data_IF_471879971581
#
_entry.id   IF_471879971581
#
_cell.length_a   1.000
_cell.length_b   1.000
_cell.length_c   1.000
_cell.angle_alpha   90.00
_cell.angle_beta   90.00
_cell.angle_gamma   90.00
#
_symmetry.space_group_name_H-M   'P 1'
#
loop_
_entity.id
_entity.type
_entity.pdbx_description
1 polymer ?
#
# COMPACT_ATOMS: atom_id res chain seq x y z
N UNK A 1 3.22 28.74 6.33
CA UNK A 1 1.98 28.48 7.22
C UNK A 1 2.71 27.70 8.51
N UNK A 2 2.65 28.34 9.72
CA UNK A 2 2.71 27.52 11.16
C UNK A 2 2.10 26.34 11.25
N UNK A 3 3.02 25.29 11.70
CA UNK A 3 1.61 23.99 12.03
C UNK A 3 1.88 24.09 13.42
N UNK A 4 0.98 23.60 14.51
CA UNK A 4 0.73 23.78 15.69
C UNK A 4 0.52 22.74 16.41
N UNK A 5 1.01 21.45 16.95
CA UNK A 5 0.79 19.82 17.54
C UNK A 5 -0.02 20.45 18.45
N UNK A 6 -1.28 19.66 18.64
CA UNK A 6 -2.07 19.44 19.74
C UNK A 6 -1.97 18.54 20.61
N UNK A 7 -1.45 17.64 20.06
CA UNK A 7 -1.05 15.60 20.48
C UNK A 7 -1.25 16.10 22.20
N UNK A 8 -0.44 16.71 22.80
CA UNK A 8 -0.06 17.19 24.58
C UNK A 8 -1.64 17.58 24.98
N UNK A 9 -2.09 18.37 24.41
CA UNK A 9 -3.08 18.89 25.07
C UNK A 9 -4.24 17.66 24.80
N UNK A 10 -4.88 17.13 23.59
CA UNK A 10 -5.51 15.96 23.80
C UNK A 10 -5.11 14.76 24.47
N UNK A 11 -3.94 14.27 24.83
CA UNK A 11 -3.62 13.62 25.26
C UNK A 11 -3.59 13.71 27.12
N UNK A 12 -3.73 14.83 27.70
CA UNK A 12 -3.88 15.58 28.61
C UNK A 12 -5.05 15.35 28.94
N UNK A 13 -5.94 15.89 27.98
CA UNK A 13 -7.81 16.32 28.04
C UNK A 13 -8.25 14.48 28.16
N UNK A 14 -7.64 13.81 27.53
CA UNK A 14 -8.22 12.06 27.38
C UNK A 14 -8.07 11.42 28.63
N UNK A 15 -6.60 11.69 29.32
CA UNK A 15 -6.27 11.09 30.60
C UNK A 15 -7.18 11.56 31.60
N UNK A 16 -7.26 12.87 31.79
CA UNK A 16 -8.18 13.58 32.39
C UNK A 16 -9.65 12.56 32.23
N UNK A 17 -10.29 12.86 31.25
CA UNK A 17 -11.57 12.34 30.94
C UNK A 17 -11.30 10.86 31.30
N UNK A 18 -10.30 9.96 31.14
CA UNK A 18 -10.43 8.33 31.41
C UNK A 18 -10.23 8.57 33.64
N UNK A 19 -9.89 9.62 33.95
CA UNK A 19 -9.15 9.61 35.66
C UNK A 19 -11.19 10.02 35.94
N UNK A 20 -11.25 11.20 35.45
CA UNK A 20 -13.05 10.76 36.03
C UNK A 20 -14.13 9.90 36.05
N UNK A 21 -14.01 9.18 35.02
CA UNK A 21 -14.85 8.12 34.17
C UNK A 21 -14.65 7.25 35.40
N UNK A 22 -13.25 6.68 36.06
CA UNK A 22 -12.82 6.02 37.10
C UNK A 22 -13.48 6.41 38.34
N UNK A 23 -13.05 7.83 38.70
CA UNK A 23 -13.40 8.27 39.35
C UNK A 23 -15.35 7.74 40.13
N UNK A 24 -16.36 8.44 38.97
CA UNK A 24 -17.22 8.33 38.54
C UNK A 24 -17.77 6.47 38.65
N UNK A 25 -17.21 5.77 38.39
CA UNK A 25 -17.18 4.16 38.55
C UNK A 25 -17.17 3.37 39.16
N UNK A 26 -16.46 4.19 40.60
CA UNK A 26 -15.83 3.82 41.76
C UNK A 26 -17.25 4.61 42.93
N UNK A 27 -17.79 5.57 42.87
CA UNK A 27 -18.64 6.25 43.26
C UNK A 27 -20.12 5.30 43.47
N UNK A 28 -19.89 4.75 42.02
CA UNK A 28 -21.40 4.33 41.59
C UNK A 28 -21.24 2.50 42.24
N UNK A 29 -19.88 2.50 42.15
CA UNK A 29 -20.13 0.80 42.96
C UNK A 29 -19.83 0.84 44.52
N UNK A 30 -19.44 1.85 45.49
CA UNK A 30 -19.70 2.13 46.69
C UNK A 30 -21.05 2.44 46.77
N UNK A 31 -22.04 3.14 46.14
CA UNK A 31 -23.63 3.33 46.40
C UNK A 31 -24.22 2.12 46.81
N UNK A 32 -24.29 1.18 45.27
CA UNK A 32 -24.41 -0.08 45.23
C UNK A 32 -24.14 -1.16 46.27
N UNK A 33 -23.09 -1.14 46.91
CA UNK A 33 -23.04 -1.86 47.67
C UNK A 33 -23.29 -1.52 49.47
N UNK A 34 -23.97 -0.26 49.60
CA UNK A 34 -24.35 0.49 50.65
C UNK A 34 -25.94 -0.59 50.24
N UNK A 35 -26.38 -0.69 49.28
CA UNK A 35 -28.12 -0.62 49.15
C UNK A 35 -29.15 -2.22 49.34
N UNK A 36 -27.32 -3.19 49.33
CA UNK A 36 -27.69 -4.23 49.19
C UNK A 36 -28.04 -5.04 50.61
N UNK A 37 -27.99 -4.63 51.47
CA UNK A 37 -28.29 -5.03 52.94
C UNK A 37 -29.36 -5.12 53.80
N UNK A 38 -30.69 -4.38 53.06
CA UNK A 38 -31.94 -4.29 53.29
C UNK A 38 -32.58 -4.60 52.70
N UNK A 39 -33.33 -5.52 52.13
CA UNK A 39 -34.63 -5.52 52.06
C UNK A 39 -34.88 -6.94 51.35
N UNK A 40 -35.50 -8.22 52.50
CA UNK A 40 -36.22 -9.37 51.70
C UNK A 40 -37.43 -9.48 51.73
N UNK A 41 -37.78 -9.40 50.22
CA UNK A 41 -39.40 -9.66 50.15
C UNK A 41 -38.99 -10.30 48.40
N UNK A 42 -39.69 -11.11 47.92
CA UNK A 42 -39.88 -11.25 46.84
C UNK A 42 -39.73 -10.65 45.39
N UNK A 43 -40.80 -9.11 45.46
CA UNK A 43 -40.86 -8.36 45.04
C UNK A 43 -39.34 -7.96 44.27
N UNK A 44 -38.02 -7.55 45.39
CA UNK A 44 -37.01 -7.38 44.93
C UNK A 44 -36.18 -8.36 44.31
N UNK A 45 -36.87 -9.52 43.88
CA UNK A 45 -35.99 -10.88 42.91
C UNK A 45 -36.35 -10.81 41.48
N UNK A 46 -37.86 -10.01 41.69
CA UNK A 46 -38.37 -9.60 39.68
C UNK A 46 -37.73 -7.93 39.50
N UNK A 47 -37.23 -7.31 40.13
CA UNK A 47 -36.73 -5.98 40.22
C UNK A 47 -35.26 -6.26 39.71
N UNK A 48 -34.50 -6.82 40.79
CA UNK A 48 -33.15 -7.91 40.87
C UNK A 48 -32.92 -8.41 39.43
N UNK A 49 -33.71 -9.15 38.74
CA UNK A 49 -33.86 -9.95 37.52
C UNK A 49 -33.91 -8.66 36.16
N UNK A 50 -34.77 -8.27 36.56
CA UNK A 50 -34.81 -6.86 35.38
C UNK A 50 -33.57 -5.73 35.49
N UNK A 51 -33.29 -5.55 36.57
CA UNK A 51 -31.63 -4.42 36.96
C UNK A 51 -30.64 -5.86 36.20
N UNK A 52 -30.40 -6.45 36.39
CA UNK A 52 -29.06 -7.86 36.35
C UNK A 52 -29.70 -7.86 34.49
N UNK A 53 -30.23 -8.18 34.24
CA UNK A 53 -30.97 -7.75 32.35
C UNK A 53 -30.42 -6.68 32.05
N UNK A 54 -30.61 -5.27 32.15
CA UNK A 54 -30.59 -4.57 32.14
C UNK A 54 -29.06 -3.85 32.29
N UNK A 55 -28.56 -4.60 33.27
CA UNK A 55 -27.24 -4.42 33.92
C UNK A 55 -26.17 -5.54 33.10
N UNK A 56 -26.58 -6.52 32.39
CA UNK A 56 -25.63 -7.44 31.69
C UNK A 56 -26.05 -6.69 29.74
N UNK A 57 -27.25 -5.90 29.51
CA UNK A 57 -27.34 -5.23 28.35
C UNK A 57 -26.46 -4.21 28.22
N UNK A 58 -26.46 -3.36 29.44
CA UNK A 58 -24.58 -2.63 29.92
C UNK A 58 -23.83 -3.03 29.88
N UNK A 59 -23.13 -4.28 30.54
CA UNK A 59 -22.25 -4.67 30.58
C UNK A 59 -22.08 -5.56 29.47
N UNK A 60 -22.76 -5.94 28.29
CA UNK A 60 -22.58 -6.38 26.79
C UNK A 60 -22.08 -4.95 26.11
N UNK A 61 -22.02 -3.49 26.33
CA UNK A 61 -21.82 -3.04 25.42
C UNK A 61 -20.58 -2.49 26.22
N UNK A 62 -20.29 -3.01 27.39
CA UNK A 62 -18.82 -2.71 28.30
C UNK A 62 -17.79 -3.53 28.55
N UNK A 63 -18.06 -5.01 27.76
CA UNK A 63 -18.02 -6.17 28.28
C UNK A 63 -16.90 -5.87 26.52
N UNK A 64 -16.24 -5.34 25.88
CA UNK A 64 -15.52 -4.80 24.70
C UNK A 64 -14.18 -4.12 25.39
N UNK A 65 -14.72 -3.76 26.64
CA UNK A 65 -13.75 -2.98 27.08
C UNK A 65 -13.53 -2.99 28.67
N UNK A 66 -12.21 -4.25 28.36
CA UNK A 66 -11.75 -5.00 29.95
C UNK A 66 -11.12 -3.36 30.65
N UNK A 67 -11.72 -3.72 32.29
CA UNK A 67 -11.21 -3.05 33.48
C UNK A 67 -9.65 -2.79 33.63
N UNK A 68 -8.99 -2.32 32.59
CA UNK A 68 -7.29 -2.61 32.85
C UNK A 68 -6.88 -1.44 31.48
N UNK A 69 -6.59 0.02 31.96
CA UNK A 69 -6.44 0.79 30.73
C UNK A 69 -5.47 0.08 29.83
N UNK A 70 -4.28 -0.70 29.81
CA UNK A 70 -3.49 -1.50 29.01
C UNK A 70 -4.54 -2.35 27.81
N UNK A 71 -5.44 -2.75 28.78
CA UNK A 71 -6.09 -3.93 27.39
C UNK A 71 -7.47 -3.03 27.08
N UNK A 72 -7.86 -1.87 27.89
CA UNK A 72 -8.65 -0.69 26.55
C UNK A 72 -8.16 -0.10 25.52
N UNK A 73 -6.65 -0.68 25.55
CA UNK A 73 -5.78 -0.49 24.22
C UNK A 73 -5.15 -2.06 23.73
N UNK A 74 -6.14 -2.87 24.11
CA UNK A 74 -6.52 -3.60 23.34
C UNK A 74 -7.65 -2.74 21.77
N UNK A 75 -6.33 -2.10 21.24
CA UNK A 75 -6.65 -2.17 19.47
C UNK A 75 -6.98 -3.56 19.30
N UNK A 76 -8.34 -3.15 18.79
CA UNK A 76 -9.11 -4.73 18.09
C UNK A 76 -8.35 -5.30 17.43
N UNK A 77 -7.06 -6.39 18.00
CA UNK A 77 -6.46 -6.73 16.91
C UNK A 77 -7.13 -7.77 15.84
N UNK A 78 -7.67 -7.08 15.29
CA UNK A 78 -8.14 -7.46 14.04
C UNK A 78 -6.85 -7.36 13.45
N UNK A 79 -6.40 -8.98 12.91
CA UNK A 79 -5.09 -8.54 12.00
C UNK A 79 -5.16 -8.44 10.73
N UNK A 80 -4.40 -7.24 10.62
CA UNK A 80 -4.34 -6.94 8.80
C UNK A 80 -5.04 -7.64 8.00
N UNK A 81 -5.88 -6.90 7.33
CA UNK A 81 -6.74 -7.82 5.94
C UNK A 81 -5.72 -9.02 5.95
N UNK A 82 -5.89 -9.82 4.99
CA UNK A 82 -5.13 -10.73 4.34
C UNK A 82 -4.11 -10.01 3.05
N UNK A 83 -5.46 -9.48 2.11
CA UNK A 83 -4.55 -8.44 1.64
C UNK A 83 -3.60 -7.72 1.68
N UNK A 84 -2.99 -7.87 3.00
CA UNK A 84 -2.10 -6.38 3.05
C UNK A 84 -0.22 -7.02 3.07
N UNK A 85 -0.53 -8.36 3.30
CA UNK A 85 0.72 -9.29 2.80
C UNK A 85 0.91 -9.65 1.66
N UNK A 86 -0.16 -9.39 0.72
CA UNK A 86 0.17 -9.28 -0.83
C UNK A 86 0.58 -7.77 -1.11
N UNK A 87 0.13 -6.64 -0.76
CA UNK A 87 0.39 -5.61 -0.95
C UNK A 87 1.97 -5.57 -0.56
N UNK A 88 2.71 -6.00 0.72
CA UNK A 88 3.71 -5.54 0.90
C UNK A 88 4.81 -6.75 0.17
N UNK A 89 4.73 -8.16 -0.08
CA UNK A 89 4.77 -8.65 -1.27
C UNK A 89 5.20 -8.43 -2.20
N UNK A 90 4.23 -7.77 -2.94
CA UNK A 90 4.69 -6.73 -4.29
C UNK A 90 5.71 -5.37 -3.93
N UNK A 91 5.49 -4.74 -2.72
CA UNK A 91 6.21 -3.64 -2.89
C UNK A 91 7.87 -4.27 -2.63
N UNK A 92 7.93 -5.33 -1.95
CA UNK A 92 9.24 -6.11 -1.85
C UNK A 92 9.61 -6.53 -2.66
N UNK A 93 8.73 -6.93 -3.93
CA UNK A 93 9.39 -7.56 -5.43
C UNK A 93 9.32 -6.30 -5.99
N UNK A 94 8.69 -5.14 -5.97
CA UNK A 94 9.37 -3.34 -6.51
C UNK A 94 10.47 -3.20 -6.20
N UNK A 95 10.74 -3.25 -4.94
CA UNK A 95 12.03 -2.59 -4.24
C UNK A 95 13.16 -3.73 -4.88
N UNK A 96 13.24 -5.05 -5.05
CA UNK A 96 14.39 -5.86 -5.87
C UNK A 96 14.45 -5.98 -6.99
N UNK A 97 13.60 -5.28 -7.88
CA UNK A 97 13.29 -4.74 -9.54
C UNK A 97 14.30 -3.30 -9.15
N UNK A 98 13.81 -2.96 -8.51
CA UNK A 98 14.63 -1.17 -8.50
C UNK A 98 16.20 -1.49 -8.25
N UNK A 99 16.80 -2.72 -7.38
CA UNK A 99 17.97 -2.70 -7.03
C UNK A 99 18.95 -3.46 -8.19
N UNK A 100 17.49 -4.40 -9.30
CA UNK A 100 18.42 -4.55 -10.41
C UNK A 100 18.69 -3.98 -11.35
N UNK A 101 17.27 -3.02 -11.65
CA UNK A 101 18.27 -1.93 -12.41
C UNK A 101 19.43 -1.32 -12.55
N UNK A 102 19.82 -1.05 -10.94
CA UNK A 102 20.89 -0.43 -10.44
C UNK A 102 22.31 -1.31 -11.23
N UNK A 103 22.22 -2.67 -10.52
CA UNK A 103 23.12 -3.60 -10.86
C UNK A 103 23.15 -3.67 -11.99
N UNK A 104 22.18 -4.03 -12.91
CA UNK A 104 21.94 -3.56 -14.98
C UNK A 104 22.80 -2.15 -15.30
N UNK A 105 23.00 -1.26 -14.92
CA UNK A 105 23.22 -0.30 -15.04
C UNK A 105 24.77 -0.08 -14.81
N UNK A 106 25.12 -0.23 -13.76
CA UNK A 106 26.80 -0.89 -13.41
C UNK A 106 27.09 -1.68 -14.38
N UNK A 107 26.64 -3.17 -15.02
CA UNK A 107 26.90 -3.87 -15.89
C UNK A 107 26.92 -3.31 -17.37
N UNK A 108 26.05 -2.52 -17.83
CA UNK A 108 26.04 -1.89 -18.91
C UNK A 108 27.27 -0.45 -19.19
N UNK A 109 27.47 -0.03 -17.88
CA UNK A 109 28.55 1.23 -17.65
C UNK A 109 30.19 -0.04 -17.97
N UNK A 110 29.73 -0.94 -17.28
CA UNK A 110 31.21 -1.70 -17.52
C UNK A 110 31.60 -2.09 -18.81
N UNK A 111 30.33 -2.76 -19.09
CA UNK A 111 30.57 -3.22 -20.74
C UNK A 111 31.05 -1.96 -21.69
N UNK A 112 30.46 -0.77 -21.84
CA UNK A 112 30.35 0.05 -22.79
C UNK A 112 32.22 0.67 -22.82
N UNK A 113 32.40 0.49 -21.37
CA UNK A 113 33.85 1.20 -21.45
C UNK A 113 34.75 0.40 -21.34
N UNK A 114 34.72 -0.90 -21.35
CA UNK A 114 35.60 -1.61 -21.44
C UNK A 114 36.62 -1.67 -22.97
N UNK A 115 38.25 -1.42 -22.58
CA UNK A 115 38.99 -1.86 -23.70
C UNK A 115 38.95 -3.76 -24.49
N UNK A 116 38.79 -3.12 -25.93
CA UNK A 116 38.86 -4.68 -26.61
C UNK A 116 38.98 -5.71 -26.60
N UNK A 117 40.24 -5.97 -25.74
CA UNK A 117 41.04 -7.44 -25.68
C UNK A 117 40.51 -8.38 -24.25
N UNK A 118 39.30 -7.92 -24.45
CA UNK A 118 38.91 -8.72 -22.73
C UNK A 118 37.83 -9.51 -22.76
N UNK A 119 37.60 -10.71 -22.12
CA UNK A 119 36.96 -12.02 -22.53
C UNK A 119 35.15 -11.26 -22.93
N UNK A 120 34.89 -11.22 -23.44
CA UNK A 120 33.25 -10.57 -24.35
C UNK A 120 32.42 -11.26 -23.56
N UNK A 121 32.14 -12.92 -23.28
CA UNK A 121 31.21 -13.45 -23.36
C UNK A 121 30.76 -13.26 -21.64
N UNK A 122 31.20 -13.29 -20.76
CA UNK A 122 31.13 -13.19 -19.14
C UNK A 122 30.01 -12.16 -18.77
N UNK A 123 30.58 -10.78 -19.07
CA UNK A 123 29.67 -9.83 -19.20
C UNK A 123 28.14 -9.53 -20.04
N UNK A 124 28.09 -10.01 -20.68
CA UNK A 124 27.25 -10.15 -22.14
C UNK A 124 26.27 -11.19 -21.42
N UNK A 125 26.33 -12.61 -20.95
CA UNK A 125 25.74 -13.14 -20.20
C UNK A 125 25.46 -12.56 -19.14
N UNK A 126 25.71 -12.22 -18.25
CA UNK A 126 25.48 -11.19 -17.06
C UNK A 126 24.43 -10.29 -17.24
N UNK A 127 24.27 -9.74 -18.36
CA UNK A 127 23.52 -8.30 -18.79
C UNK A 127 22.57 -9.07 -19.11
N UNK A 128 22.27 -10.49 -19.73
CA UNK A 128 21.44 -11.26 -20.56
C UNK A 128 20.54 -11.57 -19.38
N UNK A 129 21.20 -12.26 -18.46
CA UNK A 129 20.74 -12.86 -17.21
C UNK A 129 20.03 -11.80 -16.72
N UNK A 130 20.54 -10.73 -16.12
CA UNK A 130 20.19 -9.85 -15.55
C UNK A 130 18.73 -9.08 -15.85
N UNK A 131 18.64 -9.04 -17.33
CA UNK A 131 17.64 -8.03 -18.37
C UNK A 131 16.57 -9.28 -18.03
N UNK A 132 16.75 -10.68 -18.17
CA UNK A 132 15.56 -11.73 -18.28
C UNK A 132 14.91 -11.63 -16.76
N UNK A 133 15.67 -11.91 -15.78
CA UNK A 133 15.21 -12.00 -14.32
C UNK A 133 14.60 -10.38 -13.95
N UNK A 134 15.06 -9.64 -14.48
CA UNK A 134 14.33 -8.23 -14.08
C UNK A 134 13.01 -8.08 -15.40
N UNK A 135 12.78 -8.16 -16.66
CA UNK A 135 11.31 -8.43 -17.05
C UNK A 135 10.59 -9.94 -16.49
N UNK A 136 11.17 -10.65 -16.07
CA UNK A 136 10.74 -11.76 -15.10
C UNK A 136 9.96 -11.10 -13.84
N UNK A 137 10.74 -10.70 -13.48
CA UNK A 137 9.76 -9.98 -11.81
C UNK A 137 8.69 -8.60 -12.35
N UNK A 138 9.17 -7.94 -12.93
CA UNK A 138 7.66 -7.16 -13.61
C UNK A 138 6.43 -7.85 -14.17
N UNK A 139 6.82 -8.79 -15.13
CA UNK A 139 5.58 -9.91 -14.57
C UNK A 139 4.88 -10.89 -13.33
N UNK A 140 5.87 -11.17 -12.99
CA UNK A 140 5.31 -11.41 -11.41
C UNK A 140 4.66 -10.28 -10.85
N UNK A 141 5.06 -9.07 -10.58
CA UNK A 141 4.95 -8.08 -9.70
C UNK A 141 3.28 -7.34 -10.69
N UNK A 142 3.32 -7.46 -11.89
CA UNK A 142 2.11 -7.50 -12.84
C UNK A 142 0.83 -7.97 -12.05
N UNK A 143 1.12 -9.75 -12.70
CA UNK A 143 0.21 -10.94 -12.06
C UNK A 143 -0.31 -10.63 -10.99
N UNK A 144 1.31 -9.90 -9.75
CA UNK A 144 0.39 -10.04 -8.12
C UNK A 144 -0.82 -8.69 -8.18
N UNK A 145 -0.51 -7.79 -8.76
CA UNK A 145 -1.25 -6.61 -8.51
C UNK A 145 -2.81 -7.02 -9.27
N UNK A 146 -2.66 -7.46 -10.31
CA UNK A 146 -3.71 -7.91 -11.29
C UNK A 146 -4.98 -8.93 -10.46
N UNK A 147 -4.04 -10.00 -9.67
CA UNK A 147 -4.55 -10.98 -8.44
C UNK A 147 -5.43 -10.32 -7.16
N UNK A 148 -4.53 -9.32 -6.76
CA UNK A 148 -5.50 -8.36 -5.90
C UNK A 148 -6.22 -7.64 -5.80
N UNK A 149 -5.99 -7.13 -7.39
CA UNK A 149 -7.47 -6.53 -8.19
C UNK A 149 -8.87 -7.41 -8.30
N UNK A 150 -8.24 -8.78 -8.55
CA UNK A 150 -9.79 -9.56 -8.56
C UNK A 150 -10.26 -9.80 -6.70
N UNK A 151 -9.45 -9.82 -6.12
CA UNK A 151 -9.68 -10.37 -4.70
C UNK A 151 -10.74 -9.08 -4.28
N UNK A 152 -10.30 -8.12 -4.54
CA UNK A 152 -10.97 -6.47 -4.34
C UNK A 152 -12.86 -6.41 -4.81
N UNK A 153 -13.03 -7.61 -5.77
CA UNK A 153 -14.54 -7.65 -6.30
C UNK A 153 -15.58 -8.28 -5.40
N UNK A 154 -15.04 -9.02 -4.59
CA UNK A 154 -15.92 -9.92 -3.71
C UNK A 154 -15.79 -9.01 -2.01
N UNK A 155 -15.54 -8.14 -1.54
CA UNK A 155 -15.19 -7.26 -0.75
C UNK A 155 -16.04 -6.34 -0.28
N UNK A 156 -16.34 -6.11 1.10
CA UNK A 156 -17.27 -4.64 1.61
C UNK A 156 -16.77 -4.00 0.40
N UNK A 157 -17.87 -2.95 0.91
CA UNK A 157 -17.76 -1.52 -0.34
C UNK A 157 -16.28 -0.44 0.33
N UNK A 158 -15.90 -0.57 1.87
CA UNK A 158 -14.93 -0.09 1.95
C UNK A 158 -13.97 -0.42 1.95
N UNK A 159 -13.75 -1.86 1.90
CA UNK A 159 -12.49 -2.81 1.79
C UNK A 159 -12.32 -2.32 0.09
N UNK A 160 -12.86 -2.71 -0.84
CA UNK A 160 -13.15 -2.60 -2.24
C UNK A 160 -12.36 -1.37 -2.45
N UNK A 161 -12.84 -0.02 -2.02
CA UNK A 161 -12.25 1.36 -2.23
C UNK A 161 -10.81 1.34 -1.69
N UNK A 162 -10.62 0.99 -0.57
CA UNK A 162 -8.66 1.10 -0.07
C UNK A 162 -8.34 -0.26 -1.01
N UNK A 163 -8.65 -1.19 -1.76
CA UNK A 163 -8.14 -2.11 -2.16
C UNK A 163 -7.86 -1.43 -3.67
N UNK A 164 -8.79 -0.69 -4.39
CA UNK A 164 -8.77 0.07 -5.51
C UNK A 164 -7.33 1.13 -5.69
N UNK A 165 -7.90 2.10 -4.72
CA UNK A 165 -6.43 2.95 -4.10
C UNK A 165 -5.13 2.62 -4.34
N UNK A 166 -4.87 1.28 -3.33
CA UNK A 166 -3.65 0.65 -3.19
C UNK A 166 -3.42 -0.11 -4.92
N UNK A 167 -4.25 -0.71 -5.04
CA UNK A 167 -3.98 -1.40 -6.79
C UNK A 167 -3.14 -0.19 -7.69
N UNK A 168 -4.39 0.69 -7.80
CA UNK A 168 -3.46 2.28 -8.84
C UNK A 168 -2.08 2.22 -8.21
N UNK A 169 -1.82 2.34 -6.90
CA UNK A 169 -0.57 3.13 -6.60
C UNK A 169 0.58 2.45 -6.84
N UNK A 170 0.24 1.06 -6.91
CA UNK A 170 1.30 -0.08 -6.96
C UNK A 170 0.84 -0.23 -8.44
N UNK A 171 0.18 -0.19 -8.98
CA UNK A 171 0.32 -0.41 -10.68
C UNK A 171 0.98 0.91 -11.14
N UNK A 172 0.63 1.98 -10.49
CA UNK A 172 1.47 3.35 -11.15
C UNK A 172 2.85 3.30 -10.52
N UNK A 173 3.53 3.07 -9.87
CA UNK A 173 4.60 2.66 -9.06
C UNK A 173 5.67 1.67 -10.42
N UNK A 174 4.93 0.65 -10.80
CA UNK A 174 5.24 -0.63 -11.49
C UNK A 174 5.22 0.49 -12.98
N UNK A 175 4.28 1.43 -13.19
CA UNK A 175 4.16 2.02 -14.82
C UNK A 175 5.66 2.62 -14.79
N UNK A 176 6.21 3.61 -13.83
CA UNK A 176 6.90 4.51 -13.80
C UNK A 176 8.38 3.24 -13.78
N UNK A 177 8.06 2.77 -12.62
CA UNK A 177 9.19 1.43 -13.07
C UNK A 177 9.58 1.02 -14.55
N UNK A 178 8.76 0.70 -15.47
CA UNK A 178 8.95 -0.15 -16.25
C UNK A 178 9.28 1.43 -17.32
N UNK A 179 8.67 2.71 -17.33
CA UNK A 179 9.40 3.26 -18.16
C UNK A 179 10.41 3.95 -18.12
N UNK A 180 11.20 3.77 -16.44
CA UNK A 180 12.43 4.11 -16.02
C UNK A 180 13.22 2.31 -16.88
N UNK A 181 13.23 1.92 -16.92
CA UNK A 181 13.71 0.41 -17.19
C UNK A 181 13.82 0.46 -18.85
N UNK A 182 12.79 0.34 -19.75
CA UNK A 182 12.65 0.66 -21.00
C UNK A 182 13.76 2.34 -21.28
N UNK A 183 13.32 3.18 -20.94
CA UNK A 183 14.52 3.96 -21.20
C UNK A 183 16.01 3.92 -20.90
N UNK A 184 16.62 3.44 -19.81
CA UNK A 184 17.68 2.77 -19.61
C UNK A 184 18.49 1.42 -20.66
N UNK A 185 17.42 0.63 -21.08
CA UNK A 185 17.91 -0.40 -22.16
C UNK A 185 18.35 0.03 -23.66
N UNK A 186 16.74 1.21 -24.05
CA UNK A 186 17.04 2.47 -25.18
C UNK A 186 18.46 3.02 -24.98
N UNK A 187 18.86 3.44 -24.31
CA UNK A 187 20.05 4.38 -23.94
C UNK A 187 21.21 3.59 -23.92
N UNK A 188 21.16 2.20 -23.28
CA UNK A 188 22.47 1.03 -23.44
C UNK A 188 22.43 1.28 -24.94
N UNK A 189 21.32 0.97 -25.59
CA UNK A 189 21.33 0.23 -27.25
C UNK A 189 21.72 1.27 -28.18
N UNK A 190 21.21 2.39 -28.11
CA UNK A 190 22.08 3.45 -28.99
C UNK A 190 23.28 3.85 -28.67
N UNK A 191 23.88 3.78 -27.13
CA UNK A 191 25.05 3.80 -27.35
C UNK A 191 26.01 2.70 -27.63
N UNK A 192 25.42 1.49 -27.27
CA UNK A 192 26.27 0.38 -28.04
C UNK A 192 26.18 0.98 -29.86
N UNK A 193 25.18 1.16 -30.24
CA UNK A 193 24.93 1.09 -31.48
C UNK A 193 26.00 2.35 -32.22
N UNK A 194 26.33 3.41 -31.15
CA UNK A 194 27.43 4.71 -31.73
C UNK A 194 28.44 3.89 -31.52
N UNK A 195 29.14 3.34 -30.66
CA UNK A 195 30.41 2.54 -30.00
C UNK A 195 30.70 1.69 -31.58
N UNK A 196 29.68 0.74 -32.32
CA UNK A 196 30.11 0.34 -33.36
C UNK A 196 30.46 1.09 -34.67
N UNK A 197 28.94 2.12 -34.90
CA UNK A 197 29.76 2.68 -35.86
C UNK A 197 31.00 3.35 -36.25
N UNK A 198 31.56 3.78 -34.78
CA UNK A 198 32.58 4.34 -34.40
C UNK A 198 33.88 3.31 -34.45
N UNK A 199 34.06 2.24 -34.53
CA UNK A 199 34.96 1.46 -34.60
C UNK A 199 34.65 0.41 -35.87
N UNK A 200 33.35 0.48 -36.87
CA UNK A 200 33.37 0.24 -38.11
C UNK A 200 33.58 1.10 -39.31
N UNK A 201 34.16 2.73 -38.45
CA UNK A 201 34.77 3.51 -39.69
C UNK A 201 35.82 3.78 -39.35
N UNK A 202 36.79 3.17 -38.12
CA UNK A 202 38.10 3.07 -37.96
C UNK A 202 39.06 1.13 -39.28
N UNK A 203 37.71 0.51 -38.55
CA UNK A 203 38.05 -0.74 -39.77
C UNK A 203 37.75 -0.37 -41.31
N UNK A 204 36.86 -0.11 -41.39
CA UNK A 204 36.45 0.26 -43.33
C UNK A 204 37.06 0.89 -43.60
N UNK A 205 37.74 2.13 -43.24
CA UNK A 205 39.02 3.39 -43.34
C UNK A 205 40.21 2.61 -43.27
N UNK A 206 40.50 1.64 -43.14
CA UNK A 206 42.10 1.07 -42.56
C UNK A 206 42.64 0.70 -43.75
N UNK A 207 42.83 0.88 -45.09
CA UNK A 207 43.91 0.58 -45.69
C UNK A 207 44.41 1.91 -46.93
N UNK A 208 45.24 1.89 -46.51
CA UNK A 208 46.54 2.62 -47.00
C UNK A 208 46.95 1.93 -48.45
N UNK A 209 46.77 2.45 -49.16
CA UNK A 209 47.16 2.31 -50.99
C UNK A 209 46.28 1.81 -51.88
N UNK A 210 44.66 2.30 -52.34
CA UNK A 210 44.55 1.78 -53.67
C UNK A 210 44.70 3.87 -54.23
N UNK A 211 46.13 3.29 -54.65
CA UNK A 211 46.40 4.64 -55.42
C UNK A 211 45.59 4.04 -57.10
N UNK A 212 45.21 4.52 -57.83
CA UNK A 212 44.43 4.72 -59.10
C UNK A 212 44.76 3.47 -59.80
N UNK A 213 44.87 2.40 -60.45
CA UNK A 213 45.41 1.76 -61.34
C UNK A 213 44.54 0.93 -61.46
N UNK A 214 44.23 0.49 -63.01
CA UNK A 214 43.46 -0.15 -63.49
C UNK A 214 42.52 -1.54 -63.19
N UNK A 215 41.31 -1.85 -63.83
CA UNK A 215 40.49 -2.16 -63.31
C UNK A 215 40.19 -3.75 -63.90
N UNK A 216 40.92 -4.81 -64.18
CA UNK A 216 40.89 -6.15 -64.63
C UNK A 216 42.06 -6.93 -64.43
N UNK A 217 42.87 -6.97 -63.45
CA UNK A 217 43.45 -8.17 -63.34
C UNK A 217 43.72 -8.64 -61.38
N UNK A 218 42.66 -7.42 -60.71
CA UNK A 218 42.80 -7.60 -59.28
C UNK A 218 41.49 -8.60 -58.85
N UNK A 219 40.74 -9.32 -59.39
CA UNK A 219 39.94 -10.55 -58.72
C UNK A 219 40.47 -11.67 -58.18
N UNK A 220 41.61 -11.78 -58.18
CA UNK A 220 42.44 -12.95 -58.51
C UNK A 220 43.64 -13.31 -57.34
N UNK A 221 43.86 -11.95 -56.81
CA UNK A 221 45.19 -11.85 -56.04
C UNK A 221 44.84 -11.21 -54.44
N UNK A 222 43.19 -11.25 -53.96
CA UNK A 222 43.23 -9.53 -52.83
C UNK A 222 42.70 -10.45 -51.93
N UNK A 223 42.81 -11.51 -51.62
CA UNK A 223 42.16 -11.77 -49.95
C UNK A 223 43.15 -12.70 -49.47
N UNK A 224 44.08 -12.17 -48.88
CA UNK A 224 44.87 -13.28 -47.87
C UNK A 224 44.38 -13.76 -46.85
N UNK A 225 44.55 -15.29 -46.89
CA UNK A 225 43.49 -16.16 -45.57
C UNK A 225 43.46 -15.33 -44.37
N UNK A 226 44.30 -14.74 -44.03
CA UNK A 226 45.00 -14.19 -42.56
C UNK A 226 43.28 -12.81 -42.51
N UNK A 227 43.37 -12.27 -43.87
CA UNK A 227 41.81 -11.18 -44.11
C UNK A 227 40.59 -12.00 -44.31
N UNK A 228 40.60 -13.00 -44.83
CA UNK A 228 39.34 -13.98 -44.73
C UNK A 228 39.30 -14.04 -42.88
N UNK A 229 39.80 -14.39 -43.03
CA UNK A 229 39.84 -15.20 -41.30
C UNK A 229 39.05 -13.56 -40.49
N UNK A 230 40.09 -12.30 -40.73
CA UNK A 230 39.93 -11.40 -39.77
C UNK A 230 38.29 -11.09 -40.29
N UNK A 231 37.86 -11.14 -41.75
CA UNK A 231 36.56 -11.08 -42.17
C UNK A 231 35.12 -11.87 -41.59
N UNK A 232 35.66 -13.05 -41.24
CA UNK A 232 35.18 -14.06 -40.72
C UNK A 232 34.92 -13.64 -39.33
N UNK A 233 35.82 -13.74 -38.82
CA UNK A 233 35.78 -13.46 -37.35
C UNK A 233 35.24 -12.03 -36.77
N UNK A 234 34.76 -11.11 -37.90
CA UNK A 234 34.47 -9.79 -37.64
C UNK A 234 32.79 -10.09 -37.93
N UNK A 235 32.63 -11.37 -38.76
CA UNK A 235 30.99 -11.36 -39.23
C UNK A 235 30.56 -12.55 -38.00
N UNK A 236 31.38 -13.35 -37.15
CA UNK A 236 31.30 -14.03 -36.14
C UNK A 236 30.66 -13.32 -35.27
N UNK A 237 31.39 -11.65 -34.49
CA UNK A 237 31.18 -11.07 -33.52
C UNK A 237 30.18 -9.85 -33.99
N UNK A 238 29.54 -9.74 -35.41
CA UNK A 238 28.62 -8.89 -35.54
C UNK A 238 27.09 -9.99 -35.50
N UNK A 239 27.73 -10.94 -35.77
CA UNK A 239 25.69 -11.71 -35.73
C UNK A 239 25.95 -12.19 -34.02
N UNK A 240 26.88 -12.18 -33.05
CA UNK A 240 26.57 -12.01 -31.66
C UNK A 240 26.15 -11.06 -31.06
N UNK A 241 26.83 -9.83 -31.81
CA UNK A 241 25.93 -8.88 -31.41
C UNK A 241 24.68 -8.35 -31.48
N UNK A 242 24.44 -8.79 -32.72
CA UNK A 242 23.09 -8.28 -33.12
C UNK A 242 21.58 -9.67 -32.20
N UNK A 243 22.15 -10.70 -31.84
CA UNK A 243 21.44 -11.50 -30.75
C UNK A 243 21.59 -10.63 -29.69
N UNK A 244 22.08 -10.01 -29.35
CA UNK A 244 22.37 -9.17 -28.20
C UNK A 244 21.12 -7.79 -27.77
N UNK A 245 20.98 -7.53 -29.09
CA UNK A 245 20.26 -6.40 -29.35
C UNK A 245 19.13 -6.57 -29.23
N UNK A 246 19.02 -7.51 -30.27
CA UNK A 246 17.24 -7.81 -30.09
C UNK A 246 16.83 -8.57 -29.29
N UNK A 247 17.67 -9.37 -28.06
CA UNK A 247 17.00 -9.93 -27.51
C UNK A 247 16.66 -8.36 -26.12
N UNK A 248 17.57 -7.59 -26.22
CA UNK A 248 17.07 -6.20 -25.81
C UNK A 248 16.00 -5.69 -25.97
N UNK A 249 15.99 -5.23 -27.25
CA UNK A 249 14.83 -5.21 -27.95
C UNK A 249 13.33 -5.95 -27.38
N UNK A 250 13.97 -7.21 -27.25
CA UNK A 250 12.37 -8.35 -27.34
C UNK A 250 12.11 -7.64 -25.76
N UNK A 251 13.02 -7.82 -24.71
CA UNK A 251 12.92 -6.89 -23.37
C UNK A 251 11.55 -6.06 -23.37
N UNK A 252 12.64 -5.13 -23.86
CA UNK A 252 11.32 -3.57 -24.28
C UNK A 252 10.40 -3.47 -24.71
N UNK A 253 9.82 -5.02 -26.06
CA UNK A 253 8.64 -4.73 -26.50
C UNK A 253 7.94 -5.67 -25.04
N UNK A 254 8.19 -6.73 -24.64
CA UNK A 254 7.95 -7.86 -23.63
C UNK A 254 6.96 -6.32 -22.60
N UNK A 255 7.92 -5.22 -22.25
CA UNK A 255 7.58 -4.43 -20.92
C UNK A 255 6.24 -3.43 -21.47
N UNK A 256 6.42 -3.16 -22.82
CA UNK A 256 5.43 -2.22 -23.42
C UNK A 256 4.12 -2.86 -23.20
N UNK A 257 4.18 -4.66 -23.44
CA UNK A 257 3.10 -4.91 -23.30
C UNK A 257 2.06 -4.64 -22.03
N UNK A 258 3.05 -5.45 -20.43
CA UNK A 258 2.50 -4.71 -19.14
C UNK A 258 2.50 -3.59 -19.17
N UNK A 259 3.18 -2.55 -19.71
CA UNK A 259 2.78 -0.64 -19.51
C UNK A 259 1.26 -0.74 -20.19
N UNK A 260 0.95 -1.29 -21.23
CA UNK A 260 -0.65 -0.80 -21.42
C UNK A 260 -1.53 -1.84 -20.60
N UNK A 261 -1.57 -3.26 -20.03
CA UNK A 261 -2.15 -3.39 -19.14
C UNK A 261 -1.75 -2.77 -17.79
N UNK A 262 -0.75 -2.20 -17.46
CA UNK A 262 -1.14 -1.02 -16.47
C UNK A 262 -1.79 0.09 -16.23
N UNK A 263 -1.24 0.45 -17.40
CA UNK A 263 -1.98 2.03 -17.80
C UNK A 263 -3.86 1.84 -17.91
N UNK A 264 -4.32 0.67 -18.17
CA UNK A 264 -5.39 0.17 -18.11
C UNK A 264 -6.20 0.33 -16.69
N UNK A 265 -5.69 -0.19 -16.34
CA UNK A 265 -5.62 -0.12 -14.43
C UNK A 265 -5.79 0.85 -13.72
N UNK A 266 -4.78 2.16 -14.36
CA UNK A 266 -4.75 3.42 -13.87
C UNK A 266 -5.43 4.51 -14.55
N UNK A 267 -6.14 4.09 -15.57
CA UNK A 267 -6.97 4.77 -16.06
C UNK A 267 -8.60 4.51 -15.84
N UNK A 268 -8.99 3.35 -15.99
CA UNK A 268 -10.24 3.06 -14.91
C UNK A 268 -10.39 3.91 -13.62
N UNK A 269 -9.35 4.44 -12.87
CA UNK A 269 -9.48 4.81 -11.66
C UNK A 269 -9.41 6.21 -11.98
N UNK A 270 -9.47 7.19 -12.84
CA UNK A 270 -9.62 8.24 -13.08
C UNK A 270 -8.47 9.12 -12.48
N UNK A 271 -8.52 10.84 -12.21
CA UNK A 271 -7.38 11.25 -12.33
C UNK A 271 -7.04 11.16 -10.19
N UNK A 272 -5.97 11.19 -9.81
CA UNK A 272 -5.58 11.14 -8.48
C UNK A 272 -6.09 12.20 -8.00
N UNK A 273 -6.40 13.12 -8.44
CA UNK A 273 -6.38 14.54 -7.89
C UNK A 273 -8.13 14.27 -7.15
N UNK A 274 -9.01 13.81 -8.34
CA UNK A 274 -10.97 13.93 -8.01
C UNK A 274 -10.93 12.79 -7.25
N UNK A 275 -9.61 12.09 -7.12
CA UNK A 275 -9.83 10.87 -6.04
C UNK A 275 -9.57 10.91 -4.41
N UNK A 276 -8.88 12.42 -4.13
CA UNK A 276 -8.37 12.50 -3.04
C UNK A 276 -9.30 13.83 -2.24
N UNK A 277 -10.12 14.46 -3.19
CA UNK A 277 -11.35 15.53 -3.13
C UNK A 277 -12.28 14.91 -3.05
N UNK A 278 -12.63 13.89 -3.67
CA UNK A 278 -13.71 12.51 -3.42
C UNK A 278 -13.51 12.23 -1.90
N UNK A 279 -12.80 11.71 -1.54
CA UNK A 279 -12.31 10.79 -0.22
C UNK A 279 -12.16 11.49 0.88
N UNK A 280 -11.90 13.23 0.68
CA UNK A 280 -11.90 14.34 1.79
C UNK A 280 -12.89 14.86 1.92
N UNK A 281 -14.26 15.01 0.44
CA UNK A 281 -15.49 15.55 0.80
C UNK A 281 -16.39 14.50 1.79
N UNK A 282 -15.95 12.95 0.90
CA UNK A 282 -16.77 11.91 1.72
C UNK A 282 -16.54 11.67 3.35
N UNK A 283 -15.29 12.01 3.55
CA UNK A 283 -14.72 12.26 5.04
C UNK A 283 -15.49 13.26 6.19
N UNK A 284 -15.42 14.80 5.17
CA UNK A 284 -16.04 15.52 6.01
C UNK A 284 -17.91 15.55 5.82
N UNK A 285 -18.44 14.98 5.18
CA UNK A 285 -19.49 14.55 5.22
C UNK A 285 -19.75 13.54 6.25
N UNK A 286 -19.23 12.08 6.09
CA UNK A 286 -19.38 11.23 7.18
C UNK A 286 -19.07 12.16 8.58
N UNK A 287 -17.97 13.04 8.83
CA UNK A 287 -17.99 13.59 10.26
C UNK A 287 -18.43 14.39 10.25
N UNK A 288 -19.78 14.91 10.03
CA UNK A 288 -20.68 16.07 9.54
C UNK A 288 -22.04 15.06 10.47
N UNK A 289 -22.13 14.13 9.37
CA UNK A 289 -22.93 13.48 9.89
C UNK A 289 -22.87 12.72 11.33
N UNK A 290 -21.34 12.38 11.84
CA UNK A 290 -21.10 11.74 12.79
C UNK A 290 -21.63 12.80 13.98
N UNK A 291 -21.22 13.94 13.67
CA UNK A 291 -21.72 15.55 14.88
C UNK A 291 -23.22 15.40 14.59
N UNK A 292 -23.48 15.09 14.19
CA UNK A 292 -25.07 15.10 14.30
C UNK A 292 -25.78 14.34 14.88
N UNK A 293 -25.22 12.96 15.34
CA UNK A 293 -25.44 11.93 15.36
C UNK A 293 -24.94 11.97 17.31
N UNK A 294 -23.81 12.42 17.26
CA UNK A 294 -23.04 12.97 18.29
C UNK A 294 -24.22 13.83 19.53
N UNK A 295 -25.17 15.13 18.59
CA UNK A 295 -25.89 15.85 19.51
C UNK A 295 -27.14 15.61 19.52
N UNK A 296 -27.68 14.21 18.59
CA UNK A 296 -28.92 13.74 19.30
C UNK A 296 -28.74 12.93 20.20
N UNK A 297 -27.51 12.18 20.49
CA UNK A 297 -27.09 11.24 21.80
C UNK A 297 -26.97 12.35 23.11
N UNK A 298 -26.37 13.59 22.83
CA UNK A 298 -26.66 14.40 24.09
C UNK A 298 -27.73 14.67 24.61
N UNK A 299 -28.62 15.37 23.28
CA UNK A 299 -29.84 15.43 23.54
C UNK A 299 -30.82 14.69 24.21
N UNK A 300 -30.83 13.25 23.89
CA UNK A 300 -31.22 12.25 24.66
C UNK A 300 -30.76 11.67 25.88
N UNK A 301 -29.16 12.41 26.50
CA UNK A 301 -28.89 11.55 27.49
C UNK A 301 -29.55 12.95 28.24
N UNK A 302 -29.28 14.25 27.89
CA UNK A 302 -30.06 15.54 28.78
C UNK A 302 -31.45 15.31 29.20
N UNK A 303 -32.17 14.83 28.17
CA UNK A 303 -33.81 14.09 28.23
C UNK A 303 -34.02 13.43 29.41
N UNK A 304 -33.20 12.09 29.74
CA UNK A 304 -32.63 10.93 29.93
C UNK A 304 -32.95 11.43 31.57
N UNK A 305 -31.99 12.51 31.70
CA UNK A 305 -31.69 13.08 33.60
C UNK A 305 -32.55 13.56 34.28
N UNK A 306 -33.76 14.39 33.16
CA UNK A 306 -35.00 14.88 33.34
C UNK A 306 -35.96 13.86 34.03
N UNK A 307 -35.76 13.23 32.95
CA UNK A 307 -37.04 11.90 33.40
C UNK A 307 -36.61 11.75 34.76
N UNK A 308 -35.57 10.83 35.07
CA UNK A 308 -34.98 10.14 36.12
C UNK A 308 -34.98 10.85 36.91
N UNK A 309 -34.98 12.55 37.51
CA UNK A 309 -35.48 13.41 38.45
C UNK A 309 -36.81 13.60 38.73
N UNK A 310 -38.02 13.38 37.59
CA UNK A 310 -39.53 13.49 37.53
C UNK A 310 -39.89 12.00 38.55
N UNK A 311 -38.68 10.94 38.24
CA UNK A 311 -39.07 9.30 38.32
C UNK A 311 -38.86 9.47 40.28
N UNK A 312 -37.46 10.57 40.09
CA UNK A 312 -36.97 10.19 41.79
C UNK A 312 -38.51 10.97 42.70
N UNK A 313 -39.02 12.00 42.36
CA UNK A 313 -39.68 12.93 42.82
C UNK A 313 -41.10 12.19 43.31
N UNK A 314 -41.75 11.10 42.27
CA UNK A 314 -43.15 10.40 42.00
C UNK A 314 -42.52 9.89 42.92
N UNK A 315 -41.31 8.78 43.37
CA UNK A 315 -41.40 7.67 44.08
C UNK A 315 -41.37 8.11 45.17
N UNK A 316 -40.72 9.47 45.42
CA UNK A 316 -40.76 9.99 46.94
C UNK A 316 -42.45 11.01 47.65
N UNK A 317 -42.73 10.98 46.79
CA UNK A 317 -44.26 11.32 46.51
C UNK A 317 -45.52 10.46 47.36
N UNK A 318 -45.13 9.13 46.29
CA UNK A 318 -45.51 7.89 46.96
C UNK A 318 -45.27 7.07 48.26
N UNK A 319 -44.09 7.51 48.81
CA UNK A 319 -43.65 7.08 49.79
C UNK A 319 -44.54 8.37 51.20
N UNK A 320 -44.27 9.13 50.80
CA UNK A 320 -45.30 10.16 51.65
C UNK A 320 -46.69 9.83 52.00
N UNK A 321 -47.35 9.56 50.98
CA UNK A 321 -48.60 9.50 50.83
C UNK A 321 -48.75 7.81 51.66
N UNK A 322 -48.02 6.86 51.24
CA UNK A 322 -47.89 5.92 52.43
C UNK A 322 -47.96 5.91 54.03
N UNK A 323 -46.98 6.79 54.47
CA UNK A 323 -46.54 6.92 55.37
C UNK A 323 -48.02 7.79 56.14
N UNK A 324 -48.27 8.74 55.38
CA UNK A 324 -49.69 9.42 55.70
C UNK A 324 -50.95 8.65 56.32
N UNK A 325 -51.06 7.69 55.45
CA UNK A 325 -52.28 6.62 55.35
C UNK A 325 -51.70 5.65 56.73
N UNK A 326 -50.59 5.28 56.60
CA UNK A 326 -50.32 4.62 58.10
C UNK A 326 -50.13 5.12 59.15
N UNK A 327 -50.11 6.49 59.18
CA UNK A 327 -50.02 7.06 60.37
C UNK A 327 -51.69 7.47 61.03
N UNK A 328 -52.43 8.28 59.82
CA UNK A 328 -53.92 7.94 60.19
C UNK A 328 -54.59 7.27 60.72
N UNK A 329 -54.29 5.97 60.12
CA UNK A 329 -54.82 4.55 60.34
C UNK A 329 -54.38 3.94 61.95
N UNK A 330 -53.53 4.86 62.47
CA UNK A 330 -53.29 4.08 63.93
C UNK A 330 -54.18 5.13 65.11
#
# INVERSE_FOLDING_TARGET
>A
MATRSLTEAFVLMRNNAVHTRHVLAEQVSSTTTTTTFSSSTTAARRRASELDEMADDRMALVSGLSMDPEAAIAVTKTLPPDWVDSVDEIQYEVARIKQKMKELAVLHDKHLNRPTLDDTSEEEHAIEITTQETTQMFHRCQRAVQALQNRARGRGEQERRILANVVSSLAQGLQELSTAFRHAQSGYLRRMKNREERSQVLFSTGGPLMEETEPDDLYDRWFTEEQLQLVEGNTEMVEEREREIRQIAQSISELNEIFRDLAHMVVEQGTVLDRIDYNVEQSCVKTEEGLKQLQKAETYQKKNRKMLAILLLFVILVIMILVLVGTKGR
#
